data_IF_095617094938
#
_entry.id   IF_095617094938
#
_cell.length_a   1.000
_cell.length_b   1.000
_cell.length_c   1.000
_cell.angle_alpha   90.00
_cell.angle_beta   90.00
_cell.angle_gamma   90.00
#
_symmetry.space_group_name_H-M   'P 1'
#
loop_
_entity.id
_entity.type
_entity.pdbx_description
1 polymer ?
#
# COMPACT_ATOMS: atom_id res chain seq x y z
N UNK A 1 9.25 -9.32 -30.42
CA UNK A 1 7.80 -8.58 -29.95
C UNK A 1 8.34 -7.67 -28.63
N UNK A 2 8.59 -6.72 -28.58
CA UNK A 2 9.21 -5.44 -27.06
C UNK A 2 7.46 -5.08 -26.82
N UNK A 3 7.28 -5.85 -25.78
CA UNK A 3 6.27 -4.96 -24.91
C UNK A 3 6.30 -3.53 -24.78
N UNK A 4 5.70 -2.28 -24.93
CA UNK A 4 5.78 -1.24 -25.27
C UNK A 4 5.67 -1.06 -23.52
N UNK A 5 6.23 -0.24 -22.57
CA UNK A 5 5.16 0.06 -21.26
C UNK A 5 4.71 1.62 -21.91
N UNK A 6 3.48 1.73 -21.58
CA UNK A 6 2.76 3.28 -21.51
C UNK A 6 2.31 3.15 -19.93
N UNK A 7 2.64 4.44 -19.36
CA UNK A 7 2.63 4.89 -18.31
C UNK A 7 1.96 6.22 -18.44
N UNK A 8 0.42 6.47 -17.58
CA UNK A 8 -0.69 7.49 -17.01
C UNK A 8 0.17 7.93 -15.77
N UNK A 9 0.91 8.39 -15.72
CA UNK A 9 1.64 9.21 -14.47
C UNK A 9 0.43 9.26 -13.74
N UNK A 10 -0.16 10.81 -14.00
CA UNK A 10 -1.22 11.54 -12.74
C UNK A 10 -2.65 10.40 -12.79
N UNK A 11 -2.96 9.58 -13.30
CA UNK A 11 -3.76 8.45 -12.94
C UNK A 11 -3.37 7.36 -12.08
N UNK A 12 -2.00 6.99 -12.10
CA UNK A 12 -1.31 6.14 -11.43
C UNK A 12 -1.03 6.34 -9.99
N UNK A 13 -0.69 7.90 -10.09
CA UNK A 13 -0.38 8.47 -8.61
C UNK A 13 -1.61 8.94 -7.90
N UNK A 14 -2.45 9.26 -8.89
CA UNK A 14 -4.23 9.31 -7.79
C UNK A 14 -4.68 7.96 -7.43
N UNK A 15 -4.55 7.26 -8.03
CA UNK A 15 -4.37 5.58 -7.39
C UNK A 15 -4.01 5.38 -6.27
N UNK A 16 -2.62 5.32 -6.71
CA UNK A 16 -1.80 4.79 -5.03
C UNK A 16 -2.29 5.60 -4.42
N UNK A 17 -2.11 6.98 -4.43
CA UNK A 17 -2.56 8.16 -3.13
C UNK A 17 -4.40 7.58 -2.67
N UNK A 18 -5.18 7.49 -3.45
CA UNK A 18 -6.48 6.56 -2.66
C UNK A 18 -6.44 5.46 -1.79
N UNK A 19 -5.27 4.59 -2.73
CA UNK A 19 -5.25 3.52 -1.56
C UNK A 19 -4.28 3.68 -0.74
N UNK A 20 -3.35 4.55 -0.60
CA UNK A 20 -2.83 4.94 0.42
C UNK A 20 -4.12 5.64 1.68
N UNK A 21 -4.52 6.26 1.21
CA UNK A 21 -5.27 7.09 2.06
C UNK A 21 -6.77 5.89 2.76
N UNK A 22 -6.63 4.90 1.80
CA UNK A 22 -8.00 4.37 2.65
C UNK A 22 -7.50 3.14 3.30
N UNK A 23 -6.06 2.47 3.10
CA UNK A 23 -5.28 1.76 3.76
C UNK A 23 -5.08 2.41 5.35
N UNK A 24 -4.68 3.64 5.51
CA UNK A 24 -4.47 4.94 6.41
C UNK A 24 -5.22 4.62 7.27
N UNK A 25 -6.87 4.29 7.00
CA UNK A 25 -8.05 4.53 7.30
C UNK A 25 -8.50 3.12 7.88
N UNK A 26 -7.93 2.58 7.96
CA UNK A 26 -8.39 0.68 8.43
C UNK A 26 -7.85 0.84 9.71
N UNK A 27 -8.98 0.87 10.54
CA UNK A 27 -9.76 0.40 12.04
C UNK A 27 -9.30 -0.80 12.56
N UNK A 28 -8.56 -1.26 12.89
CA UNK A 28 -8.02 -2.15 13.35
C UNK A 28 -8.26 -2.75 14.79
N UNK A 29 -9.29 -2.99 15.23
CA UNK A 29 -9.46 -2.49 16.77
C UNK A 29 -10.55 -4.18 17.28
N UNK A 30 -10.30 -5.13 18.11
CA UNK A 30 -11.29 -6.24 18.51
C UNK A 30 -12.03 -5.59 19.44
N UNK A 31 -13.08 -5.78 19.46
CA UNK A 31 -14.29 -5.72 20.52
C UNK A 31 -13.61 -6.45 21.85
N UNK A 32 -13.71 -5.94 22.93
CA UNK A 32 -13.47 -6.62 24.36
C UNK A 32 -14.58 -7.31 24.39
N UNK A 33 -14.66 -8.69 24.63
CA UNK A 33 -15.41 -9.53 25.40
C UNK A 33 -15.49 -10.15 26.47
N UNK A 34 -14.74 -9.33 27.46
CA UNK A 34 -13.92 -10.08 28.54
C UNK A 34 -15.42 -9.82 29.73
N UNK A 35 -15.44 -10.67 30.64
CA UNK A 35 -16.71 -10.55 31.43
C UNK A 35 -16.42 -11.40 32.45
N UNK A 36 -17.08 -11.70 33.56
CA UNK A 36 -16.76 -13.02 34.75
C UNK A 36 -16.66 -13.86 33.92
N UNK A 37 -16.64 -15.06 32.86
CA UNK A 37 -16.99 -15.83 32.12
C UNK A 37 -15.46 -16.26 32.07
N UNK A 38 -14.93 -17.26 32.67
CA UNK A 38 -13.78 -18.44 32.49
C UNK A 38 -13.70 -19.57 31.54
N UNK A 39 -14.23 -19.11 30.35
CA UNK A 39 -14.47 -20.59 29.79
C UNK A 39 -13.47 -20.36 29.09
N UNK A 40 -12.62 -21.98 28.83
CA UNK A 40 -11.46 -21.79 27.98
C UNK A 40 -11.84 -21.65 26.66
N UNK A 41 -13.14 -21.70 26.35
CA UNK A 41 -13.29 -20.98 24.58
C UNK A 41 -13.51 -19.21 24.97
N UNK A 42 -14.07 -18.70 25.52
CA UNK A 42 -13.57 -17.11 25.61
C UNK A 42 -12.24 -16.89 24.94
N UNK A 43 -11.60 -17.38 26.55
CA UNK A 43 -10.31 -17.05 26.27
C UNK A 43 -9.28 -16.96 24.68
N UNK A 44 -9.68 -18.03 24.14
CA UNK A 44 -9.14 -18.73 22.87
C UNK A 44 -9.99 -17.75 21.99
N UNK A 45 -11.29 -16.92 22.20
CA UNK A 45 -11.59 -16.24 21.22
C UNK A 45 -11.32 -14.93 21.03
N UNK A 46 -10.69 -14.57 22.19
CA UNK A 46 -9.83 -12.91 22.48
C UNK A 46 -8.61 -13.16 22.21
N UNK A 47 -7.55 -14.67 22.25
CA UNK A 47 -6.26 -14.86 21.75
C UNK A 47 -6.87 -14.46 19.96
N UNK A 48 -7.76 -15.12 19.57
CA UNK A 48 -7.82 -15.21 17.98
C UNK A 48 -8.17 -13.84 17.87
N UNK A 49 -8.68 -13.22 18.47
CA UNK A 49 -8.78 -11.81 18.07
C UNK A 49 -7.66 -10.99 18.08
N UNK A 50 -6.77 -10.91 19.21
CA UNK A 50 -5.96 -10.29 19.37
C UNK A 50 -4.61 -10.62 17.76
N UNK A 51 -4.37 -11.95 17.35
CA UNK A 51 -3.97 -12.49 16.55
C UNK A 51 -3.96 -11.63 15.02
N UNK A 52 -5.75 -11.98 14.77
CA UNK A 52 -6.00 -11.09 14.00
C UNK A 52 -5.79 -9.82 13.43
N UNK A 53 -6.08 -8.92 14.82
CA UNK A 53 -5.86 -7.77 14.65
C UNK A 53 -3.88 -7.37 15.11
N UNK A 54 -3.04 -8.44 14.87
CA UNK A 54 -1.78 -8.49 15.08
C UNK A 54 -1.55 -8.68 13.56
N UNK A 55 -2.24 -9.59 12.83
CA UNK A 55 -2.18 -9.92 11.53
C UNK A 55 -2.92 -8.92 10.43
N UNK A 56 -3.41 -8.18 10.94
CA UNK A 56 -4.34 -7.10 9.80
C UNK A 56 -3.52 -5.60 10.12
N UNK A 57 -2.57 -5.19 11.24
CA UNK A 57 -2.01 -4.23 11.34
C UNK A 57 -0.66 -4.40 10.83
N UNK A 58 0.23 -5.90 10.76
CA UNK A 58 1.26 -6.49 9.88
C UNK A 58 0.92 -6.03 8.22
N UNK A 59 -0.10 -6.58 8.19
CA UNK A 59 -0.79 -6.79 6.55
C UNK A 59 -0.53 -5.09 6.00
N UNK A 60 -1.16 -4.60 6.96
CA UNK A 60 -1.38 -2.97 6.97
C UNK A 60 0.27 -1.95 6.09
N UNK A 61 0.84 -2.36 7.47
CA UNK A 61 2.00 -1.47 7.30
C UNK A 61 2.66 -2.47 5.99
N UNK A 62 3.30 -3.45 5.35
CA UNK A 62 3.59 -4.04 4.27
C UNK A 62 2.70 -3.30 2.99
N UNK A 63 1.12 -3.34 2.90
CA UNK A 63 1.04 -3.09 1.97
C UNK A 63 0.98 -1.21 1.60
N UNK A 64 1.38 -0.53 3.06
CA UNK A 64 1.80 0.91 3.22
C UNK A 64 3.38 0.92 2.45
N UNK A 65 4.28 0.04 3.10
CA UNK A 65 5.06 0.00 2.09
C UNK A 65 5.08 -0.27 0.62
N UNK A 66 4.53 -1.10 0.12
CA UNK A 66 4.20 -1.51 -1.17
C UNK A 66 4.11 -0.20 -2.20
N UNK A 67 3.07 0.48 -1.27
CA UNK A 67 2.47 1.46 -2.04
C UNK A 67 3.74 2.45 -2.16
N UNK A 68 4.53 2.66 -1.14
CA UNK A 68 5.56 3.87 -1.29
C UNK A 68 6.83 3.26 -1.95
N UNK A 69 7.13 2.63 -2.03
CA UNK A 69 7.94 1.75 -3.17
C UNK A 69 7.62 1.68 -4.57
N UNK A 70 6.02 1.74 -4.91
CA UNK A 70 5.42 1.77 -6.31
C UNK A 70 6.12 3.15 -6.59
N UNK A 71 5.06 3.93 -6.20
CA UNK A 71 5.14 5.47 -5.71
C UNK A 71 6.90 6.05 -6.34
N UNK A 72 7.72 5.63 -5.63
CA UNK A 72 8.76 5.76 -6.08
C UNK A 72 9.69 4.99 -7.26
N UNK A 73 9.00 3.90 -7.98
CA UNK A 73 9.38 3.47 -9.08
C UNK A 73 8.24 4.60 -10.20
N UNK A 74 7.39 4.94 -10.15
CA UNK A 74 6.23 5.46 -10.83
C UNK A 74 7.47 6.95 -11.01
N UNK A 75 7.78 8.09 -10.06
CA UNK A 75 8.07 8.78 -9.97
C UNK A 75 9.64 8.69 -11.06
N UNK A 76 10.43 7.45 -10.79
CA UNK A 76 11.82 7.17 -11.06
C UNK A 76 11.41 7.24 -12.83
N UNK A 77 10.19 5.84 -12.86
CA UNK A 77 9.94 5.64 -14.33
C UNK A 77 9.60 7.79 -15.65
N UNK A 78 9.12 8.68 -14.57
CA UNK A 78 8.48 9.87 -14.75
C UNK A 78 10.14 11.03 -15.42
N UNK A 79 11.38 10.89 -14.38
CA UNK A 79 12.44 11.25 -14.84
C UNK A 79 13.09 10.96 -15.58
N UNK A 80 13.12 9.50 -15.72
CA UNK A 80 13.78 8.77 -17.09
C UNK A 80 13.22 9.50 -18.07
N UNK A 81 12.07 9.64 -18.40
CA UNK A 81 11.43 9.59 -19.75
C UNK A 81 11.45 11.10 -20.20
N UNK A 82 11.21 11.81 -18.99
CA UNK A 82 11.66 13.59 -19.49
C UNK A 82 13.43 13.25 -19.73
N UNK A 83 14.10 12.90 -18.73
CA UNK A 83 15.73 12.91 -19.42
C UNK A 83 15.77 12.24 -20.87
N UNK A 84 15.73 11.42 -20.73
CA UNK A 84 15.29 10.68 -22.81
C UNK A 84 14.58 12.29 -23.40
N UNK A 85 13.32 12.64 -23.27
CA UNK A 85 12.69 13.21 -24.10
C UNK A 85 13.96 14.90 -23.90
N UNK A 86 14.63 15.36 -23.16
CA UNK A 86 15.47 15.99 -22.84
C UNK A 86 16.47 16.16 -23.51
N UNK A 87 17.14 14.82 -23.83
CA UNK A 87 17.93 14.11 -24.95
C UNK A 87 18.11 14.29 -26.44
N UNK A 88 16.30 14.42 -26.38
CA UNK A 88 16.05 13.91 -27.91
C UNK A 88 15.78 15.02 -28.58
N UNK A 89 15.27 16.34 -27.70
CA UNK A 89 15.08 17.23 -28.09
C UNK A 89 16.48 18.18 -28.08
N UNK A 90 17.85 18.14 -27.65
CA UNK A 90 19.07 18.40 -27.98
C UNK A 90 19.58 18.02 -29.05
N UNK A 91 19.69 16.91 -29.24
CA UNK A 91 19.81 16.13 -30.66
C UNK A 91 19.50 16.67 -31.84
N UNK A 92 18.11 17.37 -31.85
CA UNK A 92 17.91 17.58 -32.87
C UNK A 92 17.68 19.40 -33.14
N UNK A 93 18.79 20.03 -31.66
CA UNK A 93 19.18 21.22 -32.23
C UNK A 93 20.96 21.57 -32.94
#
# INVERSE_FOLDING_TARGET
MSKEIKIRYDEVEKALNKVKTSTGLIGLTAPSIEGSNELNAVTKIIDINKDLVTLAQSYQALLLANIEATQSSVETMKETDEAISASIKRGHA
#
